data_IF_664267925651
#
_entry.id   IF_664267925651
#
_cell.length_a   1.000
_cell.length_b   1.000
_cell.length_c   1.000
_cell.angle_alpha   90.00
_cell.angle_beta   90.00
_cell.angle_gamma   90.00
#
_symmetry.space_group_name_H-M   'P 1'
#
loop_
_entity.id
_entity.type
_entity.pdbx_description
1 polymer ?
#
# COMPACT_ATOMS: atom_id res chain seq x y z
N UNK A 1 42.27 9.95 -27.97
CA UNK A 1 41.75 8.60 -28.22
C UNK A 1 40.73 8.66 -26.91
N UNK A 2 39.50 7.98 -27.10
CA UNK A 2 38.43 8.04 -25.93
C UNK A 2 38.79 7.00 -24.84
N UNK A 3 38.81 7.09 -24.16
CA UNK A 3 39.27 6.80 -22.85
C UNK A 3 38.10 5.26 -22.64
N UNK A 4 38.22 4.72 -22.61
CA UNK A 4 37.16 3.27 -23.00
C UNK A 4 37.35 2.60 -21.46
N UNK A 5 35.71 3.32 -21.09
CA UNK A 5 35.90 2.64 -18.85
C UNK A 5 34.69 1.36 -19.34
N UNK A 6 35.07 0.46 -18.85
CA UNK A 6 34.19 -0.99 -18.41
C UNK A 6 32.83 -0.24 -17.82
N UNK A 7 31.87 -1.15 -18.84
CA UNK A 7 30.29 -0.61 -18.60
C UNK A 7 29.33 0.47 -18.85
N UNK A 8 30.40 1.32 -19.33
CA UNK A 8 29.97 3.23 -19.92
C UNK A 8 29.46 3.10 -21.12
N UNK A 9 28.52 3.53 -21.30
CA UNK A 9 28.50 4.11 -23.07
C UNK A 9 27.43 5.13 -22.68
N UNK A 10 28.07 5.88 -23.48
CA UNK A 10 27.74 7.28 -24.33
C UNK A 10 26.09 7.32 -24.62
N UNK A 11 25.46 8.38 -24.27
CA UNK A 11 24.01 8.07 -25.41
C UNK A 11 23.87 9.92 -25.23
N UNK A 12 22.95 10.23 -26.21
CA UNK A 12 22.26 11.79 -26.12
C UNK A 12 20.79 12.03 -26.00
N UNK A 13 20.47 12.50 -25.23
CA UNK A 13 18.88 13.04 -25.26
C UNK A 13 18.29 13.76 -26.86
N UNK A 14 16.93 14.26 -26.40
CA UNK A 14 16.53 14.61 -27.99
C UNK A 14 16.96 16.17 -27.89
N UNK A 15 17.33 16.67 -26.76
CA UNK A 15 18.01 18.40 -26.60
C UNK A 15 19.64 18.38 -27.05
N UNK A 16 20.32 17.13 -27.88
CA UNK A 16 21.43 17.33 -27.95
C UNK A 16 22.53 16.81 -27.17
N UNK A 17 22.22 16.94 -25.72
CA UNK A 17 22.63 16.78 -24.58
C UNK A 17 23.33 15.81 -24.66
N UNK A 18 24.30 15.56 -23.97
CA UNK A 18 25.50 14.05 -23.50
C UNK A 18 25.16 13.68 -22.28
N UNK A 19 24.97 12.36 -22.21
CA UNK A 19 24.76 11.95 -20.94
C UNK A 19 25.46 10.36 -21.03
N UNK A 20 26.29 9.65 -20.35
CA UNK A 20 26.25 8.36 -19.55
C UNK A 20 25.75 7.42 -18.63
N UNK A 21 25.06 5.92 -19.62
CA UNK A 21 24.73 5.12 -19.13
C UNK A 21 25.96 4.59 -18.46
N UNK A 22 25.39 3.55 -16.91
CA UNK A 22 26.47 2.74 -16.96
C UNK A 22 25.31 1.79 -16.48
N UNK A 23 26.30 0.67 -16.50
CA UNK A 23 25.71 -1.01 -16.35
C UNK A 23 26.50 -2.09 -16.12
N UNK A 24 25.76 -3.21 -15.70
CA UNK A 24 27.06 -4.37 -14.95
C UNK A 24 26.59 -5.70 -15.27
N UNK A 25 27.03 -6.32 -16.11
CA UNK A 25 26.59 -8.04 -16.24
C UNK A 25 26.88 -8.76 -14.72
N UNK A 26 26.06 -9.45 -14.09
CA UNK A 26 26.20 -10.36 -13.13
C UNK A 26 25.14 -11.46 -13.60
N UNK A 27 25.80 -12.83 -12.96
CA UNK A 27 25.40 -14.04 -13.39
C UNK A 27 24.09 -13.84 -14.24
N UNK A 28 24.78 -13.76 -15.66
CA UNK A 28 24.35 -13.64 -16.80
C UNK A 28 23.43 -12.83 -17.13
N UNK A 29 23.07 -11.55 -16.09
CA UNK A 29 21.52 -10.73 -16.18
C UNK A 29 23.08 -9.57 -16.02
N UNK A 30 21.87 -8.46 -17.41
CA UNK A 30 22.34 -7.92 -17.42
C UNK A 30 21.87 -6.33 -16.49
N UNK A 31 22.34 -5.47 -16.29
CA UNK A 31 21.65 -4.94 -14.84
C UNK A 31 21.96 -2.78 -15.41
N UNK A 32 21.23 -2.17 -15.47
CA UNK A 32 21.08 -0.57 -15.54
C UNK A 32 21.58 -0.29 -14.20
N UNK A 33 22.50 0.58 -13.85
CA UNK A 33 23.24 1.15 -12.65
C UNK A 33 22.48 2.82 -12.49
N UNK A 34 22.15 3.43 -13.62
CA UNK A 34 22.14 4.34 -13.94
C UNK A 34 22.70 5.54 -14.87
N UNK A 35 21.98 6.81 -15.01
CA UNK A 35 22.47 7.48 -15.98
C UNK A 35 23.14 8.75 -15.25
N UNK A 36 24.34 9.16 -16.15
CA UNK A 36 25.58 10.16 -15.06
C UNK A 36 25.84 11.21 -15.99
N UNK A 37 26.04 12.55 -15.39
CA UNK A 37 26.52 13.72 -16.74
C UNK A 37 27.60 13.37 -17.42
N UNK A 38 28.62 12.53 -16.84
CA UNK A 38 30.07 12.23 -16.99
C UNK A 38 30.74 10.97 -16.89
N UNK A 39 31.15 10.56 -18.01
CA UNK A 39 31.50 9.18 -18.08
C UNK A 39 32.67 8.77 -16.98
N UNK A 40 33.25 9.91 -16.03
CA UNK A 40 34.05 9.14 -15.33
C UNK A 40 32.90 8.46 -13.77
N UNK A 41 32.08 9.45 -13.75
CA UNK A 41 31.22 9.10 -12.63
C UNK A 41 30.24 7.74 -12.99
N UNK A 42 29.71 7.70 -14.38
CA UNK A 42 29.33 6.46 -14.78
C UNK A 42 30.47 5.15 -14.58
N UNK A 43 31.87 5.46 -14.61
CA UNK A 43 32.89 4.13 -14.46
C UNK A 43 32.78 3.91 -13.02
N UNK A 44 32.41 5.60 -12.09
CA UNK A 44 33.30 5.35 -10.62
C UNK A 44 31.51 4.54 -10.02
N UNK A 45 30.46 4.63 -10.70
CA UNK A 45 29.33 3.31 -10.35
C UNK A 45 29.31 2.43 -10.67
N UNK A 46 29.75 2.15 -11.76
CA UNK A 46 30.37 0.70 -12.13
C UNK A 46 31.32 -0.01 -11.13
N UNK A 47 32.27 0.65 -10.60
CA UNK A 47 33.37 0.14 -9.83
C UNK A 47 32.60 -0.01 -8.64
N UNK A 48 31.91 0.73 -8.21
CA UNK A 48 30.94 0.57 -6.69
C UNK A 48 30.28 -0.64 -7.01
N UNK A 49 29.10 -0.55 -7.79
CA UNK A 49 28.82 -1.84 -8.40
C UNK A 49 29.39 -3.03 -8.46
N UNK A 50 30.36 -3.10 -8.80
CA UNK A 50 31.43 -4.21 -8.83
C UNK A 50 32.14 -4.92 -7.66
N UNK A 51 32.43 -3.56 -7.22
CA UNK A 51 32.79 -3.60 -5.33
C UNK A 51 31.91 -4.91 -4.58
N UNK A 52 30.60 -3.70 -4.94
CA UNK A 52 29.08 -4.25 -3.61
C UNK A 52 29.03 -5.92 -4.31
N UNK A 53 29.15 -6.32 -5.54
CA UNK A 53 28.82 -7.53 -5.77
C UNK A 53 29.66 -8.48 -5.70
N UNK A 54 31.26 -8.23 -5.52
CA UNK A 54 32.48 -9.30 -5.34
C UNK A 54 32.31 -9.12 -3.71
N UNK A 55 32.23 -8.30 -2.60
CA UNK A 55 32.22 -7.81 -1.34
C UNK A 55 31.02 -8.53 -0.83
N UNK A 56 31.55 -9.73 0.06
CA UNK A 56 31.01 -10.34 1.40
C UNK A 56 30.19 -9.67 2.22
N UNK A 57 31.70 -8.37 2.73
CA UNK A 57 31.60 -7.81 3.53
C UNK A 57 30.15 -6.74 3.83
N UNK A 58 29.76 -5.94 2.34
CA UNK A 58 28.90 -4.93 1.90
C UNK A 58 27.88 -5.47 2.56
N UNK A 59 27.15 -4.32 3.25
CA UNK A 59 25.59 -4.52 3.60
C UNK A 59 24.54 -3.44 3.40
N UNK A 60 23.15 -3.61 3.81
CA UNK A 60 22.57 -2.57 3.55
C UNK A 60 22.74 -1.64 4.81
N UNK A 61 22.84 -1.56 5.80
CA UNK A 61 23.99 -0.54 6.46
C UNK A 61 24.95 0.19 6.02
N UNK A 62 25.73 -0.47 5.31
CA UNK A 62 26.79 0.52 4.56
C UNK A 62 26.40 1.23 3.59
N UNK A 63 25.42 1.48 3.08
CA UNK A 63 24.46 2.63 2.35
C UNK A 63 25.03 3.94 2.78
N UNK A 64 25.76 4.82 2.02
CA UNK A 64 25.78 6.18 2.37
C UNK A 64 25.18 7.44 1.04
N UNK A 65 24.66 8.45 1.34
CA UNK A 65 24.40 8.93 0.30
C UNK A 65 24.92 9.96 -0.51
N UNK A 66 26.66 9.60 -0.28
CA UNK A 66 27.08 9.96 -0.86
C UNK A 66 27.64 9.51 -2.21
N UNK A 67 27.22 7.72 -2.24
CA UNK A 67 27.18 6.80 -2.68
C UNK A 67 26.91 7.24 -4.60
N UNK A 68 27.21 6.71 -5.18
CA UNK A 68 26.86 7.51 -6.49
C UNK A 68 25.80 6.26 -7.38
N UNK A 69 25.74 5.33 -6.68
CA UNK A 69 24.57 4.32 -6.88
C UNK A 69 23.66 4.68 -5.92
N UNK A 70 21.97 4.67 -6.52
CA UNK A 70 20.86 4.78 -5.51
C UNK A 70 21.25 3.99 -4.63
N UNK A 71 19.99 4.57 -3.52
CA UNK A 71 19.93 3.61 -2.67
C UNK A 71 18.79 2.19 -3.08
N UNK A 72 18.02 2.54 -4.00
CA UNK A 72 17.08 1.44 -4.43
C UNK A 72 18.05 0.74 -5.03
N UNK A 73 18.86 0.83 -5.58
CA UNK A 73 19.80 0.29 -6.77
C UNK A 73 20.78 -1.13 -5.92
N UNK A 74 21.21 -0.13 -4.76
CA UNK A 74 21.40 -0.58 -3.78
C UNK A 74 21.46 -2.36 -3.14
N UNK A 75 20.41 -1.70 -3.03
CA UNK A 75 19.16 -2.76 -2.55
C UNK A 75 19.05 -3.90 -3.31
N UNK A 76 18.67 -3.63 -4.50
CA UNK A 76 18.56 -5.10 -5.67
C UNK A 76 19.98 -5.64 -5.99
N UNK A 77 21.00 -4.69 -5.79
CA UNK A 77 22.24 -6.03 -6.49
C UNK A 77 22.61 -6.22 -5.10
N UNK A 78 22.40 -6.21 -3.66
CA UNK A 78 22.35 -6.84 -2.43
C UNK A 78 21.48 -8.12 -2.05
N UNK A 79 20.28 -7.57 -2.77
CA UNK A 79 19.54 -9.01 -2.90
C UNK A 79 19.73 -9.89 -3.87
N UNK A 80 20.09 -9.59 -5.24
CA UNK A 80 20.78 -9.99 -6.28
C UNK A 80 22.19 -11.37 -5.57
N UNK A 81 23.05 -10.89 -5.02
CA UNK A 81 23.80 -11.26 -4.76
C UNK A 81 23.83 -12.06 -3.64
N UNK A 82 22.96 -11.91 -2.62
CA UNK A 82 22.59 -12.80 -1.34
C UNK A 82 21.79 -13.86 -1.90
N UNK A 83 20.63 -13.09 -2.46
CA UNK A 83 19.35 -14.34 -2.54
C UNK A 83 19.38 -15.12 -3.68
N UNK A 84 20.04 -14.48 -5.18
CA UNK A 84 20.38 -15.00 -6.38
C UNK A 84 19.25 -14.69 -6.55
N UNK A 85 18.18 -13.53 -6.71
CA UNK A 85 16.72 -13.64 -7.58
C UNK A 85 17.08 -12.01 -7.51
N UNK A 86 17.16 -11.57 -8.79
CA UNK A 86 17.25 -9.78 -9.01
C UNK A 86 16.21 -9.42 -9.17
N UNK A 87 15.38 -8.29 -8.83
CA UNK A 87 14.65 -7.48 -8.24
C UNK A 87 14.51 -6.11 -9.43
N UNK A 88 13.63 -5.56 -9.96
CA UNK A 88 14.04 -4.09 -10.47
C UNK A 88 13.25 -2.94 -9.29
N UNK A 89 12.21 -3.38 -8.22
CA UNK A 89 12.01 -2.18 -7.49
C UNK A 89 13.39 -3.30 -6.11
N UNK A 90 13.54 -1.96 -4.82
CA UNK A 90 14.03 -2.35 -3.81
C UNK A 90 13.82 -3.47 -2.85
N UNK A 91 13.24 -4.44 -3.32
CA UNK A 91 13.32 -5.51 -2.62
C UNK A 91 14.47 -6.15 -2.11
N UNK A 92 14.52 -6.73 -0.96
CA UNK A 92 15.31 -7.89 0.10
C UNK A 92 14.52 -8.82 0.72
N UNK A 93 15.24 -9.76 0.10
CA UNK A 93 14.50 -11.07 0.66
C UNK A 93 14.80 -11.37 2.42
N UNK A 94 14.08 -12.01 2.49
CA UNK A 94 14.08 -12.65 4.32
C UNK A 94 13.73 -14.05 4.12
N UNK A 95 13.93 -14.74 5.22
CA UNK A 95 13.60 -16.58 5.25
C UNK A 95 12.24 -16.59 4.54
N UNK A 96 11.17 -16.33 5.58
CA UNK A 96 9.33 -15.93 5.61
C UNK A 96 8.81 -14.67 5.01
N UNK A 97 9.67 -13.80 4.53
CA UNK A 97 8.80 -12.48 4.24
C UNK A 97 9.87 -11.58 3.55
N UNK A 98 9.46 -10.08 2.52
CA UNK A 98 10.00 -9.67 2.47
C UNK A 98 10.51 -8.29 2.40
N UNK A 99 11.43 -7.01 2.45
CA UNK A 99 11.40 -5.93 2.94
C UNK A 99 11.38 -5.31 1.67
N UNK A 100 10.55 -4.32 1.40
CA UNK A 100 10.24 -3.02 0.84
C UNK A 100 11.02 -1.89 1.07
N UNK A 101 12.60 -1.35 0.40
CA UNK A 101 12.88 -0.06 1.29
C UNK A 101 12.66 1.19 0.18
N UNK A 102 11.65 1.85 0.34
CA UNK A 102 11.86 3.44 0.00
C UNK A 102 12.52 4.23 0.19
N UNK A 103 13.35 3.61 1.82
CA UNK A 103 14.47 4.46 2.06
C UNK A 103 15.13 3.73 2.89
N UNK A 104 16.46 4.26 3.37
CA UNK A 104 17.53 3.60 5.12
C UNK A 104 15.90 3.28 6.02
N UNK A 105 15.39 4.45 5.94
CA UNK A 105 14.59 4.51 7.32
C UNK A 105 13.19 3.96 7.35
N UNK A 106 12.59 3.83 6.21
CA UNK A 106 11.14 3.51 5.33
C UNK A 106 10.98 2.08 4.97
N UNK A 107 10.80 1.11 5.88
CA UNK A 107 11.23 -0.41 5.45
C UNK A 107 9.60 -1.26 5.62
N UNK A 108 9.02 -1.38 4.63
CA UNK A 108 7.92 -2.29 4.75
C UNK A 108 8.29 -3.62 4.20
N UNK A 109 7.01 -4.08 5.56
CA UNK A 109 7.24 -6.13 5.45
C UNK A 109 6.00 -6.51 5.13
N UNK A 110 6.18 -7.37 4.07
CA UNK A 110 5.27 -8.37 3.02
C UNK A 110 5.77 -9.28 2.88
N UNK A 111 4.96 -10.60 3.25
CA UNK A 111 4.53 -12.30 2.85
C UNK A 111 4.72 -12.26 1.71
N UNK A 112 5.49 -13.37 1.38
CA UNK A 112 6.11 -13.80 -0.41
C UNK A 112 5.24 -13.65 -1.41
N UNK A 113 3.96 -14.34 -0.53
CA UNK A 113 2.82 -14.12 -1.12
C UNK A 113 2.51 -12.81 -2.10
N UNK A 114 2.44 -11.43 -1.76
CA UNK A 114 2.56 -10.33 -2.34
C UNK A 114 3.52 -9.89 -3.29
N UNK A 115 4.93 -11.29 -3.18
CA UNK A 115 6.11 -10.72 -3.93
C UNK A 115 6.29 -10.48 -5.53
N UNK A 116 5.44 -11.28 -5.74
CA UNK A 116 4.75 -11.06 -7.37
C UNK A 116 4.44 -9.53 -7.50
N UNK A 117 3.33 -9.43 -6.94
CA UNK A 117 2.60 -7.96 -7.05
C UNK A 117 4.10 -7.12 -6.76
N UNK A 118 4.87 -7.00 -6.09
CA UNK A 118 5.49 -5.90 -5.85
C UNK A 118 6.51 -5.71 -6.28
N UNK A 119 7.19 -7.31 -6.90
CA UNK A 119 8.51 -6.63 -7.59
C UNK A 119 8.52 -5.89 -9.38
N UNK A 120 7.03 -5.85 -9.52
CA UNK A 120 6.40 -5.29 -10.66
C UNK A 120 6.22 -3.92 -10.58
N UNK A 121 5.72 -3.50 -9.07
CA UNK A 121 5.00 -2.54 -8.73
C UNK A 121 5.38 -2.11 -7.77
N UNK A 122 6.12 -0.59 -8.87
CA UNK A 122 6.93 0.13 -7.51
C UNK A 122 5.96 1.07 -6.27
N UNK A 123 6.04 1.03 -5.06
CA UNK A 123 5.56 1.35 -3.83
C UNK A 123 5.52 2.93 -4.37
N UNK A 124 5.14 3.64 -4.15
CA UNK A 124 5.28 5.36 -4.02
C UNK A 124 4.39 5.88 -2.26
N UNK A 125 5.30 6.85 -1.96
CA UNK A 125 4.60 7.46 -0.71
C UNK A 125 4.31 9.23 -0.92
N UNK A 126 3.36 9.12 0.03
CA UNK A 126 3.01 10.58 -0.34
C UNK A 126 2.28 10.91 1.21
N UNK A 127 2.78 11.59 1.93
CA UNK A 127 2.38 11.70 3.52
C UNK A 127 2.83 10.51 4.18
N UNK A 128 1.67 10.04 4.52
CA UNK A 128 1.32 8.62 5.74
C UNK A 128 0.97 7.96 4.79
N UNK A 129 0.43 8.01 3.11
CA UNK A 129 -0.16 7.02 2.58
C UNK A 129 0.73 6.27 1.17
N UNK A 130 0.99 5.09 1.22
CA UNK A 130 1.49 4.51 0.45
C UNK A 130 0.75 3.81 -0.95
N UNK A 131 0.91 3.22 -2.09
CA UNK A 131 0.25 3.57 -3.45
C UNK A 131 1.32 2.94 -4.55
N UNK A 132 0.79 2.31 -5.27
CA UNK A 132 1.23 1.79 -6.24
C UNK A 132 0.53 2.68 -7.82
N UNK A 133 1.06 2.64 -8.64
CA UNK A 133 -0.02 3.24 -9.80
C UNK A 133 -0.24 1.34 -11.08
N UNK A 134 -1.36 1.24 -11.12
CA UNK A 134 -2.15 0.22 -11.40
C UNK A 134 -3.06 0.29 -12.54
N UNK A 135 -2.85 -0.30 -13.61
CA UNK A 135 -3.67 0.74 -14.80
C UNK A 135 -4.40 1.89 -14.60
N UNK A 136 -2.97 3.04 -14.37
CA UNK A 136 -3.68 4.47 -14.50
C UNK A 136 -3.75 4.99 -13.37
N UNK A 137 -4.20 4.37 -12.17
CA UNK A 137 -4.94 5.04 -10.95
C UNK A 137 -3.87 4.56 -10.26
N UNK A 138 -3.97 5.17 -8.93
CA UNK A 138 -3.27 5.19 -7.34
C UNK A 138 -4.09 4.84 -6.66
N UNK A 139 -3.73 3.22 -6.30
CA UNK A 139 -4.18 2.37 -5.36
C UNK A 139 -3.39 2.08 -4.53
N UNK A 140 -4.03 2.87 -2.87
CA UNK A 140 -3.66 2.33 -2.14
C UNK A 140 -3.02 0.53 -1.69
N UNK A 141 -1.99 0.56 -1.00
CA UNK A 141 -1.88 -0.76 -0.87
C UNK A 141 -2.13 -1.40 0.57
N UNK A 142 -2.81 -0.19 1.16
CA UNK A 142 -3.57 -0.81 2.25
C UNK A 142 -5.17 -1.71 2.18
N UNK A 143 -5.33 -1.48 0.80
CA UNK A 143 -6.63 -1.88 0.79
C UNK A 143 -6.40 -3.69 0.35
N UNK A 144 -5.30 -3.66 -0.55
CA UNK A 144 -4.84 -5.05 -0.58
C UNK A 144 -4.72 -6.11 1.08
N UNK A 145 -4.92 -5.50 1.87
CA UNK A 145 -5.06 -5.93 3.51
C UNK A 145 -6.66 -5.99 3.57
N UNK A 146 -7.37 -5.87 2.98
CA UNK A 146 -8.89 -5.40 4.21
C UNK A 146 -9.36 -3.80 4.28
N UNK A 147 -7.78 -2.86 4.31
CA UNK A 147 -8.04 -2.12 4.81
C UNK A 147 -8.94 -0.54 4.06
N UNK A 148 -9.93 -0.62 4.13
CA UNK A 148 -10.85 0.47 3.33
C UNK A 148 -10.24 1.45 3.39
N UNK A 149 -10.35 2.39 2.45
CA UNK A 149 -9.97 4.04 2.32
C UNK A 149 -10.59 4.85 3.22
N UNK A 150 -11.46 4.42 3.85
CA UNK A 150 -12.41 5.19 5.20
C UNK A 150 -12.38 4.56 6.57
N UNK A 151 -10.76 3.59 6.49
CA UNK A 151 -10.80 3.14 7.80
C UNK A 151 -9.98 3.95 8.91
N UNK A 152 -10.29 3.76 10.22
CA UNK A 152 -9.00 4.59 11.37
C UNK A 152 -8.48 3.68 11.93
N UNK A 153 -7.28 3.48 12.17
CA UNK A 153 -6.38 2.76 12.82
C UNK A 153 -6.62 2.74 14.50
N UNK A 154 -6.44 1.64 14.81
CA UNK A 154 -7.61 1.30 16.43
C UNK A 154 -8.85 1.56 16.76
N UNK A 155 -9.45 1.79 15.18
CA UNK A 155 -11.06 1.66 15.34
C UNK A 155 -11.51 0.66 14.27
N UNK A 156 -11.12 0.28 13.10
CA UNK A 156 -11.35 -0.24 12.11
C UNK A 156 -10.54 -1.02 11.36
N UNK A 157 -9.05 -0.95 12.05
CA UNK A 157 -8.09 -2.21 11.90
C UNK A 157 -7.29 -1.96 12.81
N UNK A 158 -6.02 -2.88 12.98
CA UNK A 158 -5.18 -2.47 13.90
C UNK A 158 -4.26 -3.35 13.18
N UNK A 159 -2.60 -2.72 13.69
CA UNK A 159 -1.37 -3.81 13.61
C UNK A 159 -0.90 -4.35 15.18
N UNK A 160 -0.90 -5.51 14.93
CA UNK A 160 -0.82 -6.37 16.11
C UNK A 160 0.11 -6.05 16.61
N UNK A 161 1.39 -5.75 16.59
CA UNK A 161 2.52 -5.96 16.79
C UNK A 161 3.09 -4.27 16.94
N UNK A 162 1.92 -3.50 16.54
CA UNK A 162 1.95 -2.26 17.21
C UNK A 162 2.41 -1.51 15.71
N UNK A 163 3.84 -2.32 14.84
CA UNK A 163 4.53 -1.78 13.71
C UNK A 163 3.33 -1.19 12.43
N UNK A 164 3.49 -0.17 11.69
CA UNK A 164 2.28 -0.14 10.86
C UNK A 164 2.85 0.05 9.61
N UNK A 165 4.16 0.00 9.60
CA UNK A 165 4.98 -0.35 8.46
C UNK A 165 5.18 -2.26 8.09
N UNK A 166 4.73 -2.70 8.74
CA UNK A 166 4.69 -4.65 8.73
C UNK A 166 3.22 -4.80 8.04
N UNK A 167 2.83 -5.21 7.02
CA UNK A 167 2.19 -5.21 6.34
C UNK A 167 1.88 -6.77 5.93
N UNK A 168 1.94 -7.66 6.55
CA UNK A 168 2.13 -9.32 6.97
C UNK A 168 0.52 -9.75 7.16
N UNK A 169 0.27 -10.09 6.63
CA UNK A 169 -1.73 -10.60 7.21
C UNK A 169 -1.44 -11.29 8.45
N UNK A 170 -0.47 -11.72 8.80
CA UNK A 170 -0.46 -12.13 10.57
C UNK A 170 -0.54 -10.58 11.51
N UNK A 171 0.12 -9.54 10.91
CA UNK A 171 0.15 -8.49 11.58
C UNK A 171 -1.25 -7.29 11.76
N UNK A 172 -2.06 -7.98 10.68
CA UNK A 172 -3.18 -7.14 10.52
C UNK A 172 -4.32 -7.74 10.55
N UNK A 173 -4.98 -6.88 11.97
CA UNK A 173 -6.72 -7.69 11.89
C UNK A 173 -7.66 -6.23 11.69
N UNK A 174 -8.23 -6.62 10.71
CA UNK A 174 -9.59 -6.11 10.75
C UNK A 174 -10.63 -5.90 12.11
N UNK A 175 -10.87 -5.06 12.58
CA UNK A 175 -11.92 -4.98 13.38
C UNK A 175 -13.22 -4.48 12.95
N UNK A 176 -13.43 -3.82 12.07
CA UNK A 176 -14.95 -3.53 11.32
C UNK A 176 -14.38 -3.44 9.64
N UNK A 177 -15.29 -3.90 9.47
CA UNK A 177 -15.25 -4.40 7.79
C UNK A 177 -16.12 -3.16 7.25
N UNK A 178 -16.82 -2.43 7.59
CA UNK A 178 -18.01 -1.84 7.00
C UNK A 178 -18.08 0.11 7.12
N UNK A 179 -18.39 0.83 6.66
CA UNK A 179 -18.52 2.26 6.57
C UNK A 179 -19.52 2.50 7.65
N UNK A 180 -19.61 3.58 8.73
CA UNK A 180 -20.00 3.52 10.04
C UNK A 180 -20.55 2.91 11.08
N UNK A 181 -20.15 0.95 10.49
CA UNK A 181 -20.39 -0.01 11.48
C UNK A 181 -19.09 -0.03 12.67
N UNK A 182 -19.34 -0.26 13.85
CA UNK A 182 -18.42 -0.55 15.26
C UNK A 182 -18.98 -1.52 15.60
N UNK A 183 -17.92 -2.62 15.95
CA UNK A 183 -18.59 -4.03 16.76
C UNK A 183 -18.94 -3.07 18.14
N UNK A 184 -19.43 -3.56 19.34
CA UNK A 184 -19.58 -3.17 20.21
C UNK A 184 -19.26 -4.74 20.89
N UNK A 185 -18.43 -4.85 22.10
CA UNK A 185 -19.38 -5.93 22.92
C UNK A 185 -20.07 -5.10 24.33
N UNK A 186 -21.25 -5.67 24.63
CA UNK A 186 -21.76 -5.80 25.77
C UNK A 186 -22.45 -6.68 26.83
N UNK A 187 -23.21 -6.51 27.66
CA UNK A 187 -23.34 -7.43 28.77
C UNK A 187 -24.61 -8.43 28.12
N UNK A 188 -25.16 -8.45 27.00
CA UNK A 188 -26.29 -8.97 26.56
C UNK A 188 -25.11 -9.80 24.91
N UNK A 189 -24.21 -9.54 25.21
CA UNK A 189 -23.21 -10.29 23.77
C UNK A 189 -22.88 -9.25 23.11
N UNK A 190 -22.53 -9.91 21.71
CA UNK A 190 -21.78 -8.79 20.57
C UNK A 190 -22.86 -8.24 19.92
N UNK A 191 -22.94 -6.57 19.58
CA UNK A 191 -23.52 -5.85 18.51
C UNK A 191 -22.64 -5.21 17.56
N UNK A 192 -23.76 -4.72 16.67
CA UNK A 192 -22.80 -3.90 15.95
C UNK A 192 -23.62 -2.69 15.66
N UNK A 193 -23.38 -1.64 16.18
CA UNK A 193 -23.52 -0.12 15.83
C UNK A 193 -23.64 0.57 14.81
N UNK A 194 -24.47 0.67 13.98
CA UNK A 194 -24.42 1.53 12.82
C UNK A 194 -24.74 3.11 13.04
N UNK A 195 -23.81 4.19 12.85
CA UNK A 195 -23.60 5.60 12.66
C UNK A 195 -23.70 6.18 11.76
N UNK A 196 -24.06 7.59 11.16
CA UNK A 196 -24.24 8.28 10.21
C UNK A 196 -23.12 9.69 11.11
N UNK A 197 -22.75 10.64 9.87
CA UNK A 197 -22.48 11.62 10.55
C UNK A 197 -23.19 12.80 9.17
N UNK A 198 -24.38 13.28 9.80
CA UNK A 198 -24.84 14.56 9.17
C UNK A 198 -24.26 15.90 9.06
N UNK A 199 -24.73 16.61 10.55
CA UNK A 199 -24.54 17.39 10.65
C UNK A 199 -23.96 17.49 12.23
N UNK A 200 -23.93 16.23 12.64
CA UNK A 200 -23.51 15.60 13.78
C UNK A 200 -23.52 13.78 13.84
N UNK A 201 -23.25 13.08 14.83
CA UNK A 201 -23.02 11.81 14.76
C UNK A 201 -24.36 11.60 15.47
N UNK A 202 -25.07 10.79 14.62
CA UNK A 202 -27.05 10.19 14.60
C UNK A 202 -26.30 8.54 15.02
N UNK A 203 -26.54 7.59 16.07
CA UNK A 203 -27.03 6.44 15.71
C UNK A 203 -28.55 5.60 15.22
N UNK A 204 -28.08 4.94 14.22
CA UNK A 204 -29.30 4.50 13.15
C UNK A 204 -29.71 3.11 13.92
N UNK A 205 -28.92 2.53 14.58
CA UNK A 205 -29.27 0.99 15.22
C UNK A 205 -28.25 0.33 16.04
N UNK A 206 -28.51 -0.32 16.76
CA UNK A 206 -27.73 -1.53 17.26
C UNK A 206 -28.46 -3.07 16.14
N UNK A 207 -27.73 -3.35 16.00
CA UNK A 207 -27.88 -4.77 14.87
C UNK A 207 -27.16 -6.00 15.83
N UNK A 208 -28.00 -7.19 15.25
CA UNK A 208 -26.87 -8.71 15.58
C UNK A 208 -25.69 -8.95 14.84
N UNK A 209 -25.70 -8.35 13.29
CA UNK A 209 -24.03 -8.87 12.45
C UNK A 209 -24.38 -7.65 12.07
N UNK A 210 -22.89 -7.46 11.33
CA UNK A 210 -22.45 -6.58 11.15
C UNK A 210 -23.06 -6.11 9.53
N UNK A 211 -23.59 -7.13 8.98
CA UNK A 211 -23.73 -7.28 7.43
C UNK A 211 -25.46 -6.36 7.69
N UNK A 212 -26.35 -6.70 8.76
CA UNK A 212 -27.24 -6.08 8.83
C UNK A 212 -27.48 -4.23 9.10
N UNK A 213 -26.30 -3.95 10.12
CA UNK A 213 -25.81 -2.69 10.04
C UNK A 213 -25.43 -1.85 8.92
N UNK A 214 -25.00 -2.85 8.31
CA UNK A 214 -23.99 -2.21 7.21
C UNK A 214 -25.30 -2.03 6.04
N UNK A 215 -26.18 -2.92 5.89
CA UNK A 215 -27.48 -2.43 5.25
C UNK A 215 -28.19 -1.15 5.92
N UNK A 216 -28.70 -1.38 6.99
CA UNK A 216 -29.29 -0.42 8.03
C UNK A 216 -28.51 1.40 7.67
N UNK A 217 -27.19 1.28 7.90
CA UNK A 217 -26.77 2.41 7.37
C UNK A 217 -26.98 3.00 5.99
N UNK A 218 -26.86 1.62 4.82
CA UNK A 218 -27.66 2.12 3.34
C UNK A 218 -28.52 2.61 3.37
N UNK A 219 -29.59 2.10 4.22
CA UNK A 219 -31.25 2.50 3.89
C UNK A 219 -31.19 4.01 5.06
N UNK A 220 -30.26 3.96 5.77
CA UNK A 220 -30.30 5.51 6.44
C UNK A 220 -29.89 6.67 5.12
N UNK A 221 -28.60 6.42 4.21
CA UNK A 221 -28.58 7.20 3.63
C UNK A 221 -29.75 7.42 2.22
N UNK A 222 -30.28 6.13 1.99
CA UNK A 222 -31.70 6.34 0.75
C UNK A 222 -32.50 7.11 1.62
N UNK A 223 -32.99 7.11 2.76
CA UNK A 223 -33.73 7.86 3.13
C UNK A 223 -33.38 9.69 3.54
N UNK A 224 -31.77 9.65 3.94
CA UNK A 224 -31.53 10.85 3.35
C UNK A 224 -31.04 11.91 2.28
N UNK A 225 -31.24 11.26 1.04
CA UNK A 225 -31.19 11.65 0.00
C UNK A 225 -32.62 11.73 -0.31
N UNK A 226 -33.69 11.02 0.31
CA UNK A 226 -35.00 11.26 -0.33
C UNK A 226 -35.88 12.20 0.09
N UNK A 227 -34.87 12.65 1.44
CA UNK A 227 -35.25 14.00 1.87
C UNK A 227 -34.64 15.10 1.46
N UNK A 228 -33.70 15.07 0.62
CA UNK A 228 -33.32 16.34 0.03
C UNK A 228 -31.27 16.50 0.56
N UNK A 229 -31.28 15.54 1.59
CA UNK A 229 -29.92 15.85 2.18
C UNK A 229 -29.00 15.67 1.15
N UNK A 230 -28.29 16.53 0.48
CA UNK A 230 -27.26 17.09 -0.50
C UNK A 230 -25.61 16.13 -0.18
N UNK A 231 -25.30 16.00 1.30
CA UNK A 231 -23.98 15.52 1.40
C UNK A 231 -23.63 14.18 0.95
N UNK A 232 -22.60 14.02 0.49
CA UNK A 232 -21.99 12.82 -0.24
C UNK A 232 -21.91 11.86 1.14
N UNK A 233 -22.67 10.82 0.91
CA UNK A 233 -22.76 9.38 1.78
C UNK A 233 -21.72 8.29 0.90
N UNK A 234 -20.54 7.42 1.47
CA UNK A 234 -20.49 6.29 1.00
C UNK A 234 -21.13 4.82 1.39
N UNK A 235 -21.58 4.36 0.00
CA UNK A 235 -22.56 3.03 1.00
C UNK A 235 -21.40 1.91 1.34
N UNK A 236 -22.32 1.30 1.51
CA UNK A 236 -21.38 -0.06 2.03
C UNK A 236 -22.03 -0.86 0.71
N UNK A 237 -20.74 -1.78 0.21
CA UNK A 237 -21.02 -2.74 -0.78
C UNK A 237 -20.48 -4.27 0.02
N UNK A 238 -21.35 -5.02 -0.54
CA UNK A 238 -21.65 -6.43 -0.04
C UNK A 238 -21.63 -7.54 -0.93
N UNK A 239 -20.01 -7.74 -1.25
CA UNK A 239 -19.95 -8.44 -2.43
C UNK A 239 -20.43 -9.76 -2.29
N UNK A 240 -20.00 -10.53 -1.01
CA UNK A 240 -20.66 -12.11 -0.53
C UNK A 240 -22.34 -12.03 -0.68
N UNK A 241 -22.79 -11.00 -0.47
CA UNK A 241 -24.64 -11.20 0.02
C UNK A 241 -25.61 -10.84 -1.85
N UNK A 242 -25.99 -12.18 -2.08
CA UNK A 242 -27.09 -12.10 -3.22
C UNK A 242 -28.42 -10.97 -3.38
N UNK A 243 -28.58 -10.13 -4.31
CA UNK A 243 -29.48 -8.95 -4.01
C UNK A 243 -30.50 -9.30 -3.63
N UNK A 244 -31.11 -10.83 -3.82
CA UNK A 244 -32.20 -11.12 -2.72
C UNK A 244 -32.42 -10.89 -1.48
N UNK A 245 -31.16 -11.64 -1.06
CA UNK A 245 -31.02 -11.67 0.51
C UNK A 245 -30.91 -10.24 1.07
N UNK A 246 -30.06 -9.27 0.03
CA UNK A 246 -30.13 -8.03 0.55
C UNK A 246 -31.33 -6.66 0.17
N UNK A 247 -32.34 -7.33 -0.45
CA UNK A 247 -33.75 -6.65 -0.48
C UNK A 247 -34.36 -7.27 0.56
N UNK A 248 -33.90 -8.47 1.05
CA UNK A 248 -35.00 -8.94 2.54
C UNK A 248 -34.72 -8.48 3.75
N UNK A 249 -33.32 -8.22 3.87
CA UNK A 249 -32.70 -7.61 4.98
C UNK A 249 -32.85 -6.07 5.33
N UNK A 250 -32.71 -5.56 3.84
CA UNK A 250 -33.18 -4.01 3.84
C UNK A 250 -34.37 -3.62 3.59
N UNK A 251 -35.42 -4.45 3.69
CA UNK A 251 -36.70 -3.95 3.76
C UNK A 251 -37.61 -4.47 5.75
N UNK A 252 -36.55 -5.60 6.05
CA UNK A 252 -37.12 -5.92 7.26
C UNK A 252 -36.08 -4.60 8.75
N UNK A 253 -34.96 -4.42 7.78
CA UNK A 253 -33.84 -3.78 9.31
C UNK A 253 -34.89 -2.73 9.50
N UNK A 254 -35.05 -2.67 11.27
CA UNK A 254 -34.88 -0.75 11.67
C UNK A 254 -34.07 -0.10 11.31
N UNK A 255 -34.70 1.24 11.35
CA UNK A 255 -33.83 2.30 11.16
C UNK A 255 -34.59 3.37 12.48
N UNK A 256 -33.65 3.51 13.49
CA UNK A 256 -33.89 4.81 14.55
C UNK A 256 -34.78 5.69 14.18
N UNK A 257 -35.98 6.48 14.91
CA UNK A 257 -36.82 7.38 14.92
C UNK A 257 -35.79 8.52 15.08
N UNK A 258 -34.68 8.65 15.45
CA UNK A 258 -33.98 10.17 15.55
C UNK A 258 -33.53 10.30 13.95
N UNK A 259 -33.27 9.11 13.01
CA UNK A 259 -33.30 9.45 12.19
C UNK A 259 -34.57 9.87 10.75
N UNK A 260 -35.56 9.69 11.28
CA UNK A 260 -37.06 9.85 10.50
C UNK A 260 -37.11 10.92 10.99
N UNK A 261 -37.24 11.44 12.48
CA UNK A 261 -37.60 12.96 12.72
C UNK A 261 -36.12 13.73 12.03
N UNK A 262 -34.96 13.70 12.04
CA UNK A 262 -34.36 14.72 10.85
C UNK A 262 -34.90 15.15 9.55
N UNK A 263 -35.41 13.39 9.09
CA UNK A 263 -36.32 13.68 7.98
C UNK A 263 -37.67 14.89 7.73
N UNK A 264 -38.14 15.04 8.88
CA UNK A 264 -39.36 15.85 9.30
C UNK A 264 -38.95 17.27 9.34
N UNK A 265 -37.60 18.16 9.93
CA UNK A 265 -37.15 19.26 10.18
C UNK A 265 -37.25 19.87 8.83
#
# INVERSE_FOLDING_TARGET
MSQSYPGVYQAQKKDGSTYYRASITYKQKHISLGSYSSASMACAAYLEASSLLSSRELSLSDYSKFRLLSFEKWVCLLNYRNNDIYFSTPIYMRKNYFEYYLSPSYILKFDVDDLFYYSSHKIMRRGRHFFVADYGMQVNIASRYGIKNYAVKGRDYLFVNGDDMDFRYENIKILNSFHGVTKKETAKGLRYVAKIHINGNYTIGSYHTDIEAAIAYNKAVDLLKKAGVTKRFLPNYLENLSPIAYADIYAKVPVSDKILHYLRE
#
